data_IF_701172506364
#
_entry.id   IF_701172506364
#
_cell.length_a   1.000
_cell.length_b   1.000
_cell.length_c   1.000
_cell.angle_alpha   90.00
_cell.angle_beta   90.00
_cell.angle_gamma   90.00
#
_symmetry.space_group_name_H-M   'P 1'
#
loop_
_entity.id
_entity.type
_entity.pdbx_description
1 polymer ?
#
# COMPACT_ATOMS: atom_id res chain seq x y z
N UNK A 1 7.54 -9.21 -2.77
CA UNK A 1 7.30 -9.98 -4.02
C UNK A 1 7.35 -9.54 -5.32
N UNK A 2 5.34 -9.00 -5.56
CA UNK A 2 5.20 -9.32 -6.63
C UNK A 2 6.52 -8.11 -7.40
N UNK A 3 6.76 -6.94 -6.91
CA UNK A 3 7.68 -5.83 -7.97
C UNK A 3 8.98 -6.90 -7.90
N UNK A 4 8.99 -7.61 -7.46
CA UNK A 4 10.70 -8.36 -7.52
C UNK A 4 10.22 -9.50 -8.37
N UNK A 5 8.97 -10.03 -8.90
CA UNK A 5 8.54 -11.39 -9.67
C UNK A 5 8.48 -10.98 -10.91
N UNK A 6 7.79 -9.13 -11.10
CA UNK A 6 8.02 -8.82 -12.34
C UNK A 6 9.00 -8.36 -12.77
N UNK A 7 9.95 -8.22 -12.15
CA UNK A 7 10.80 -7.18 -12.40
C UNK A 7 11.65 -8.80 -13.10
N UNK A 8 12.09 -9.69 -12.31
CA UNK A 8 12.48 -10.78 -12.53
C UNK A 8 12.12 -11.52 -14.07
N UNK A 9 11.16 -10.95 -14.44
CA UNK A 9 10.73 -11.50 -16.01
C UNK A 9 11.84 -10.49 -17.34
N UNK A 10 11.81 -9.58 -16.40
CA UNK A 10 13.08 -8.68 -17.22
C UNK A 10 12.48 -7.38 -17.19
N UNK A 11 13.75 -6.36 -17.80
CA UNK A 11 13.38 -4.65 -17.68
C UNK A 11 12.02 -4.45 -18.69
N UNK A 12 12.09 -4.80 -19.64
CA UNK A 12 11.33 -4.64 -20.69
C UNK A 12 9.74 -4.74 -19.82
N UNK A 13 9.57 -5.80 -19.25
CA UNK A 13 8.42 -6.44 -18.78
C UNK A 13 7.95 -5.27 -17.31
N UNK A 14 8.99 -4.85 -16.96
CA UNK A 14 8.60 -4.11 -15.92
C UNK A 14 8.14 -2.33 -16.08
N UNK A 15 8.89 -2.21 -17.10
CA UNK A 15 8.79 -0.73 -17.76
C UNK A 15 7.29 -0.69 -18.43
N UNK A 16 6.80 -1.83 -19.38
CA UNK A 16 5.75 -1.92 -19.78
C UNK A 16 4.05 -1.89 -18.91
N UNK A 17 4.41 -2.38 -17.31
CA UNK A 17 3.70 -2.70 -16.15
C UNK A 17 3.59 -1.59 -15.63
N UNK A 18 5.17 -0.55 -16.05
CA UNK A 18 4.62 0.71 -14.61
C UNK A 18 4.03 1.39 -15.32
N UNK A 19 4.35 1.42 -16.58
CA UNK A 19 4.16 2.73 -17.64
C UNK A 19 2.59 2.60 -17.81
N UNK A 20 2.21 1.50 -17.78
CA UNK A 20 0.87 1.19 -18.38
C UNK A 20 0.88 0.59 -19.70
N UNK A 21 1.71 0.36 -20.54
CA UNK A 21 1.82 0.17 -21.98
C UNK A 21 0.53 -1.02 -23.03
N UNK A 22 0.82 -1.94 -22.05
CA UNK A 22 0.05 -3.02 -22.22
C UNK A 22 -1.37 -3.34 -21.01
N UNK A 23 -1.81 -2.67 -20.18
CA UNK A 23 -2.20 -2.66 -19.47
C UNK A 23 -3.81 -3.69 -19.81
N UNK A 24 -4.38 -3.53 -21.19
CA UNK A 24 -5.27 -4.29 -21.11
C UNK A 24 -5.10 -5.45 -21.73
N UNK A 25 -4.17 -5.62 -22.48
CA UNK A 25 -3.44 -6.93 -22.92
C UNK A 25 -3.12 -7.98 -21.59
N UNK A 26 -2.66 -7.27 -20.47
CA UNK A 26 -2.47 -7.91 -18.99
C UNK A 26 -3.62 -8.08 -18.81
N UNK A 27 -4.85 -7.63 -18.38
CA UNK A 27 -5.89 -7.70 -18.16
C UNK A 27 -7.28 -8.82 -18.95
N UNK A 28 -6.72 -8.95 -20.09
CA UNK A 28 -7.59 -10.01 -21.33
C UNK A 28 -6.53 -10.90 -20.89
N UNK A 29 -5.05 -11.40 -20.92
CA UNK A 29 -4.98 -12.83 -20.34
C UNK A 29 -5.13 -13.08 -19.11
N UNK A 30 -5.37 -12.10 -18.04
CA UNK A 30 -6.23 -12.37 -16.91
C UNK A 30 -6.99 -13.08 -16.86
N UNK A 31 -7.98 -13.19 -17.45
CA UNK A 31 -9.65 -13.57 -17.81
C UNK A 31 -9.60 -14.52 -18.60
N UNK A 32 -8.11 -15.27 -19.27
CA UNK A 32 -7.94 -16.33 -20.16
C UNK A 32 -8.15 -15.83 -21.33
N UNK A 33 -8.33 -15.02 -21.60
CA UNK A 33 -8.10 -14.59 -23.39
C UNK A 33 -6.76 -14.05 -24.22
N UNK A 34 -6.12 -14.95 -24.51
CA UNK A 34 -4.65 -14.79 -25.03
C UNK A 34 -4.39 -13.35 -26.29
N UNK A 35 -3.81 -13.22 -26.11
CA UNK A 35 -3.41 -11.81 -26.51
C UNK A 35 -2.48 -11.86 -27.48
N UNK A 36 -1.44 -12.46 -27.11
CA UNK A 36 0.51 -13.02 -28.32
C UNK A 36 0.83 -11.97 -28.04
N UNK A 37 0.90 -11.09 -26.62
CA UNK A 37 1.69 -10.09 -26.37
C UNK A 37 2.42 -10.52 -25.14
N UNK A 38 3.86 -10.45 -25.59
CA UNK A 38 5.11 -10.39 -25.16
C UNK A 38 5.41 -10.30 -23.73
N UNK A 39 5.49 -10.81 -23.07
CA UNK A 39 5.34 -10.59 -21.40
C UNK A 39 3.84 -10.20 -20.86
N UNK A 40 3.01 -9.55 -21.60
CA UNK A 40 1.40 -9.64 -21.09
C UNK A 40 1.02 -11.08 -20.26
N UNK A 41 1.45 -12.36 -20.88
CA UNK A 41 1.24 -13.60 -20.20
C UNK A 41 1.37 -13.88 -19.16
N UNK A 42 2.99 -13.70 -18.78
CA UNK A 42 4.12 -13.84 -17.76
C UNK A 42 3.84 -12.78 -16.49
N UNK A 43 3.23 -11.68 -16.82
CA UNK A 43 2.73 -10.32 -15.79
C UNK A 43 1.30 -10.52 -15.17
N UNK A 44 0.47 -11.49 -16.04
CA UNK A 44 -0.57 -11.97 -15.52
C UNK A 44 -0.63 -13.13 -14.70
N UNK A 45 -0.12 -14.12 -14.88
CA UNK A 45 0.05 -15.28 -14.50
C UNK A 45 0.54 -14.46 -13.10
N UNK A 46 2.08 -13.80 -12.26
CA UNK A 46 2.44 -13.37 -11.90
C UNK A 46 1.54 -12.32 -10.79
N UNK A 47 0.81 -11.93 -11.29
CA UNK A 47 -0.44 -10.67 -10.67
C UNK A 47 -1.90 -11.78 -10.39
N UNK A 48 -1.90 -13.16 -10.73
CA UNK A 48 -3.05 -14.17 -10.26
C UNK A 48 -2.14 -14.97 -8.97
N UNK A 49 -0.99 -15.46 -9.38
CA UNK A 49 -0.48 -15.99 -8.18
C UNK A 49 0.04 -15.22 -7.00
N UNK A 50 -0.09 -14.03 -7.29
CA UNK A 50 0.17 -12.82 -6.08
C UNK A 50 -1.18 -12.69 -5.45
N UNK A 51 -1.92 -12.41 -6.57
CA UNK A 51 -3.94 -12.52 -5.97
C UNK A 51 -4.20 -13.73 -5.18
N UNK A 52 -4.01 -14.30 -5.72
CA UNK A 52 -4.45 -16.29 -5.14
C UNK A 52 -3.42 -16.23 -3.84
N UNK A 53 -2.38 -15.60 -3.48
CA UNK A 53 -1.47 -15.97 -2.34
C UNK A 53 -2.16 -14.76 -0.97
N UNK A 54 -2.67 -13.98 -1.25
CA UNK A 54 -3.30 -13.17 -0.84
C UNK A 54 -4.65 -13.43 0.06
N UNK A 55 -5.48 -14.22 -0.76
CA UNK A 55 -6.65 -14.94 -1.02
C UNK A 55 -6.68 -15.65 -0.23
N UNK A 56 -5.59 -16.61 0.03
CA UNK A 56 -5.32 -17.75 0.58
C UNK A 56 -5.03 -17.17 2.10
N UNK A 57 -4.42 -16.40 2.04
CA UNK A 57 -4.10 -15.61 3.72
C UNK A 57 -4.78 -15.47 4.58
N UNK A 58 -5.81 -14.38 3.86
CA UNK A 58 -6.90 -14.14 4.10
C UNK A 58 -7.78 -15.16 4.69
N UNK A 59 -8.33 -16.03 4.06
CA UNK A 59 -8.90 -17.30 4.23
C UNK A 59 -8.20 -18.23 5.67
N UNK A 60 -6.94 -18.01 5.12
CA UNK A 60 -6.19 -18.86 6.23
C UNK A 60 -7.04 -17.95 7.98
N UNK A 61 -7.14 -16.81 7.58
CA UNK A 61 -7.72 -16.01 8.71
C UNK A 61 -9.21 -15.71 9.24
N UNK A 62 -9.87 -16.82 8.01
CA UNK A 62 -11.40 -16.44 8.55
C UNK A 62 -12.23 -15.82 7.31
N UNK A 63 -11.73 -15.35 6.23
CA UNK A 63 -12.48 -14.53 5.32
C UNK A 63 -13.05 -15.43 5.04
N UNK A 64 -12.90 -16.43 4.25
CA UNK A 64 -13.83 -17.75 3.57
C UNK A 64 -14.24 -16.86 2.16
N UNK A 65 -13.00 -16.52 1.12
CA UNK A 65 -13.26 -15.86 -0.26
C UNK A 65 -13.19 -16.96 -0.75
N UNK A 66 -13.93 -17.01 -1.98
CA UNK A 66 -14.29 -17.93 -2.70
C UNK A 66 -12.81 -17.51 -4.24
N UNK A 67 -12.72 -18.88 -5.12
CA UNK A 67 -11.84 -18.32 -6.05
C UNK A 67 -12.64 -18.11 -7.23
N UNK A 68 -12.07 -17.11 -7.94
CA UNK A 68 -12.36 -16.02 -9.00
C UNK A 68 -11.37 -16.63 -10.33
N UNK A 69 -11.74 -17.13 -11.44
CA UNK A 69 -10.83 -17.58 -12.50
C UNK A 69 -10.43 -16.28 -13.53
N UNK A 70 -11.83 -15.25 -13.63
CA UNK A 70 -11.47 -14.23 -14.41
C UNK A 70 -11.50 -13.26 -12.98
N UNK A 71 -10.79 -12.72 -12.17
CA UNK A 71 -10.78 -11.80 -11.25
C UNK A 71 -9.70 -10.74 -11.32
N UNK A 72 -10.30 -9.45 -11.48
CA UNK A 72 -9.89 -8.40 -11.92
C UNK A 72 -10.01 -7.14 -10.80
N UNK A 73 -9.18 -6.57 -10.30
CA UNK A 73 -9.14 -5.79 -9.40
C UNK A 73 -10.50 -4.83 -9.85
N UNK A 74 -11.17 -3.90 -8.83
CA UNK A 74 -12.33 -3.61 -8.98
C UNK A 74 -12.21 -2.05 -9.27
N UNK A 75 -13.21 -1.46 -10.05
CA UNK A 75 -13.13 -0.46 -11.19
C UNK A 75 -13.28 0.49 -9.90
N UNK A 76 -12.51 1.98 -9.74
CA UNK A 76 -12.24 2.85 -8.64
C UNK A 76 -13.23 4.32 -9.57
N UNK A 77 -13.55 5.09 -8.91
CA UNK A 77 -14.94 5.68 -9.25
C UNK A 77 -13.91 7.86 -9.17
N UNK A 78 -13.72 8.25 -9.92
CA UNK A 78 -13.14 9.54 -9.56
C UNK A 78 -14.03 10.88 -9.52
N UNK A 79 -14.34 11.20 -8.18
CA UNK A 79 -15.37 12.28 -8.05
C UNK A 79 -15.25 13.84 -8.94
N UNK A 80 -14.22 13.91 -8.82
CA UNK A 80 -13.83 15.23 -9.71
C UNK A 80 -14.30 14.67 -10.68
N UNK A 81 -13.65 13.81 -11.67
CA UNK A 81 -14.19 13.42 -13.17
C UNK A 81 -15.20 13.44 -13.05
N UNK A 82 -15.99 13.07 -12.23
CA UNK A 82 -17.36 12.77 -11.93
C UNK A 82 -18.49 14.38 -12.11
N UNK A 83 -17.94 15.03 -11.46
CA UNK A 83 -18.45 16.02 -11.30
C UNK A 83 -18.06 17.25 -12.31
N UNK A 84 -17.63 16.96 -13.27
CA UNK A 84 -17.01 17.95 -14.50
C UNK A 84 -16.97 16.82 -16.08
N UNK A 85 -18.09 15.58 -15.37
CA UNK A 85 -18.92 14.58 -16.93
C UNK A 85 -19.31 15.54 -17.59
N UNK A 86 -19.91 16.75 -17.46
CA UNK A 86 -20.63 17.39 -18.10
C UNK A 86 -19.63 18.51 -18.85
N UNK A 87 -19.47 18.67 -20.07
CA UNK A 87 -18.25 19.52 -20.67
C UNK A 87 -18.83 21.14 -20.97
N UNK A 88 -20.15 21.30 -20.34
CA UNK A 88 -20.87 22.79 -21.23
C UNK A 88 -21.58 23.35 -19.72
N UNK A 89 -21.46 22.38 -18.58
CA UNK A 89 -22.01 22.77 -17.46
C UNK A 89 -21.53 22.19 -16.22
N UNK A 90 -21.27 22.98 -14.78
CA UNK A 90 -21.14 23.30 -13.50
C UNK A 90 -22.26 22.48 -12.60
N UNK A 91 -23.30 22.86 -13.29
CA UNK A 91 -24.82 21.75 -12.33
C UNK A 91 -24.38 20.53 -12.29
N UNK A 92 -24.74 20.60 -11.13
CA UNK A 92 -24.40 18.96 -10.31
C UNK A 92 -25.96 17.68 -11.43
N UNK A 93 -26.93 18.39 -11.50
CA UNK A 93 -27.57 18.12 -12.67
C UNK A 93 -27.47 17.17 -13.73
N UNK A 94 -26.63 18.52 -14.61
CA UNK A 94 -25.97 18.22 -15.51
C UNK A 94 -25.10 17.34 -15.69
N UNK A 95 -24.31 17.02 -15.03
CA UNK A 95 -22.71 16.23 -14.67
C UNK A 95 -23.76 14.65 -14.14
N UNK A 96 -24.50 14.50 -13.55
CA UNK A 96 -25.05 13.56 -13.22
C UNK A 96 -25.78 12.72 -14.52
N UNK A 97 -26.25 13.70 -15.51
CA UNK A 97 -26.96 12.71 -16.33
C UNK A 97 -25.82 12.56 -17.18
N UNK A 98 -24.51 13.42 -17.62
CA UNK A 98 -23.42 13.08 -18.86
C UNK A 98 -23.02 11.72 -18.36
N UNK A 99 -22.92 11.29 -17.08
CA UNK A 99 -21.96 10.51 -16.24
C UNK A 99 -23.45 9.24 -16.33
N UNK A 100 -24.69 9.13 -16.16
CA UNK A 100 -25.82 8.43 -16.46
C UNK A 100 -25.87 7.88 -17.65
N UNK A 101 -25.72 8.70 -18.89
CA UNK A 101 -25.91 8.42 -20.05
C UNK A 101 -24.60 7.64 -20.78
N UNK A 102 -23.01 8.46 -20.31
CA UNK A 102 -22.03 7.22 -20.54
C UNK A 102 -21.82 5.93 -19.96
N UNK A 103 -22.40 6.02 -19.09
CA UNK A 103 -21.88 4.45 -18.11
C UNK A 103 -23.14 3.70 -18.83
N UNK A 104 -23.95 4.05 -19.08
CA UNK A 104 -24.92 3.00 -20.00
C UNK A 104 -24.39 2.29 -20.62
N UNK A 105 -23.68 3.06 -22.27
CA UNK A 105 -22.82 2.44 -23.02
C UNK A 105 -21.90 1.75 -22.82
N UNK A 106 -21.41 1.65 -21.38
CA UNK A 106 -20.39 0.79 -21.02
C UNK A 106 -21.25 -0.75 -20.32
N UNK A 107 -21.93 -0.62 -19.60
CA UNK A 107 -22.22 -1.25 -18.54
C UNK A 107 -23.24 -2.57 -19.89
N UNK A 108 -23.21 -4.20 -18.94
CA UNK A 108 -24.29 -5.01 -19.42
C UNK A 108 -25.50 -4.83 -18.40
N UNK A 109 -26.07 -4.07 -19.41
CA UNK A 109 -27.38 -3.72 -18.51
C UNK A 109 -28.33 -4.91 -18.01
N UNK A 110 -28.43 -6.40 -18.64
CA UNK A 110 -28.93 -7.51 -18.07
C UNK A 110 -28.11 -8.22 -16.98
N UNK A 111 -27.20 -8.09 -17.00
CA UNK A 111 -26.15 -8.91 -15.31
C UNK A 111 -25.87 -7.83 -14.61
N UNK A 112 -26.22 -5.69 -14.78
CA UNK A 112 -26.51 -5.19 -13.94
C UNK A 112 -27.27 -4.94 -12.83
N UNK A 113 -28.79 -5.73 -13.82
CA UNK A 113 -30.14 -4.84 -13.23
C UNK A 113 -30.87 -6.04 -13.39
N UNK A 114 -30.56 -7.20 -13.20
CA UNK A 114 -30.89 -8.33 -13.64
C UNK A 114 -32.77 -8.22 -14.22
N UNK A 115 -33.60 -8.06 -13.05
CA UNK A 115 -35.37 -8.05 -13.53
C UNK A 115 -35.70 -6.29 -14.18
N UNK A 116 -34.67 -5.26 -13.93
CA UNK A 116 -35.18 -4.09 -13.89
C UNK A 116 -34.89 -3.80 -15.62
N UNK A 117 -36.21 -3.49 -16.37
CA UNK A 117 -35.60 -3.64 -17.91
C UNK A 117 -36.44 -2.26 -18.46
N UNK A 118 -37.38 -1.11 -17.24
CA UNK A 118 -37.89 -0.23 -17.59
C UNK A 118 -36.46 0.90 -17.28
N UNK A 119 -36.09 1.51 -18.89
CA UNK A 119 -35.32 2.70 -18.84
C UNK A 119 -35.23 4.06 -18.09
N UNK A 120 -36.27 4.04 -17.71
CA UNK A 120 -36.98 4.99 -16.73
C UNK A 120 -36.17 4.69 -14.95
N UNK A 121 -36.42 3.63 -15.08
CA UNK A 121 -36.06 2.95 -13.23
C UNK A 121 -34.57 2.85 -13.57
N UNK A 122 -34.01 2.48 -14.85
CA UNK A 122 -32.43 2.37 -14.80
C UNK A 122 -31.75 3.50 -14.75
N UNK A 123 -32.29 4.44 -15.26
CA UNK A 123 -31.95 5.83 -14.73
C UNK A 123 -31.96 6.84 -13.70
N UNK A 124 -32.84 6.02 -12.71
CA UNK A 124 -33.00 6.49 -11.43
C UNK A 124 -32.14 6.07 -10.81
N UNK A 125 -32.13 4.12 -11.14
CA UNK A 125 -30.85 3.61 -9.76
C UNK A 125 -29.47 3.96 -10.36
N UNK A 126 -29.14 4.57 -11.35
CA UNK A 126 -28.00 4.86 -11.49
C UNK A 126 -27.70 6.50 -11.36
N UNK A 127 -28.49 7.23 -11.37
CA UNK A 127 -28.39 8.60 -10.56
C UNK A 127 -28.58 8.43 -9.21
N UNK A 128 -28.47 7.54 -8.70
CA UNK A 128 -29.07 7.47 -6.76
C UNK A 128 -27.18 6.43 -6.88
N UNK A 129 -26.66 6.06 -7.82
CA UNK A 129 -25.76 5.28 -7.61
C UNK A 129 -24.91 6.22 -8.14
N UNK A 130 -24.81 7.39 -8.68
CA UNK A 130 -23.76 8.75 -8.78
C UNK A 130 -24.05 9.64 -7.38
N UNK A 131 -25.17 9.42 -6.91
CA UNK A 131 -25.24 10.57 -5.54
C UNK A 131 -24.82 9.90 -4.31
N UNK A 132 -24.45 8.58 -4.74
CA UNK A 132 -24.04 7.32 -3.42
C UNK A 132 -22.51 7.56 -3.43
N UNK A 133 -21.75 7.88 -4.79
CA UNK A 133 -20.61 8.00 -5.01
C UNK A 133 -20.12 9.49 -4.71
N UNK A 134 -20.54 10.23 -5.20
CA UNK A 134 -20.32 11.84 -4.91
C UNK A 134 -20.22 12.26 -3.43
N UNK A 135 -21.14 11.72 -2.70
CA UNK A 135 -21.66 11.82 -1.18
C UNK A 135 -20.80 10.94 -0.28
N UNK A 136 -20.22 9.81 -1.25
CA UNK A 136 -19.28 8.92 -0.34
C UNK A 136 -20.42 8.24 0.70
N UNK A 137 -21.81 8.10 0.69
CA UNK A 137 -22.47 6.95 1.61
C UNK A 137 -22.58 5.98 1.66
N UNK A 138 -22.22 5.19 0.41
CA UNK A 138 -21.92 3.99 0.22
C UNK A 138 -20.79 3.40 1.04
N UNK A 139 -19.94 4.11 1.70
CA UNK A 139 -19.00 3.92 2.60
C UNK A 139 -19.23 4.01 3.70
N UNK A 140 -19.96 4.93 4.48
CA UNK A 140 -20.55 5.29 5.66
C UNK A 140 -21.58 4.33 5.82
N UNK A 141 -22.54 4.16 5.32
CA UNK A 141 -23.14 3.24 5.65
C UNK A 141 -23.42 1.31 5.02
N UNK A 142 -22.26 1.28 4.23
CA UNK A 142 -21.94 0.05 3.89
C UNK A 142 -22.79 -1.12 2.75
N UNK A 143 -23.60 0.01 2.27
CA UNK A 143 -24.45 -0.21 1.25
C UNK A 143 -25.96 -0.70 2.36
N UNK A 144 -27.45 -0.52 1.25
CA UNK A 144 -29.17 -0.06 1.39
C UNK A 144 -28.80 -1.47 2.35
N UNK A 145 -28.77 -2.95 2.71
CA UNK A 145 -28.71 -3.66 3.59
C UNK A 145 -27.95 -4.27 4.79
N UNK A 146 -27.27 -3.16 5.45
CA UNK A 146 -26.63 -3.34 6.40
C UNK A 146 -27.02 -3.32 8.15
N UNK A 147 -28.63 -4.21 8.29
CA UNK A 147 -28.32 -3.60 9.53
C UNK A 147 -27.88 -4.97 10.12
N UNK A 148 -27.34 -6.12 9.53
CA UNK A 148 -26.56 -6.98 10.60
C UNK A 148 -24.98 -7.25 9.56
N UNK A 149 -23.66 -6.52 10.15
CA UNK A 149 -22.64 -7.49 9.84
C UNK A 149 -21.96 -6.65 8.89
N UNK A 150 -22.18 -5.51 8.33
CA UNK A 150 -21.52 -5.31 7.39
C UNK A 150 -19.85 -4.44 7.88
N UNK A 151 -19.53 -4.15 8.95
CA UNK A 151 -18.10 -4.11 9.96
C UNK A 151 -17.54 -5.20 9.50
N UNK A 152 -18.05 -6.68 9.68
CA UNK A 152 -17.02 -8.22 9.14
C UNK A 152 -16.64 -7.83 7.64
N UNK A 153 -15.13 -8.31 7.77
CA UNK A 153 -14.19 -7.67 6.71
C UNK A 153 -14.47 -8.83 6.01
N UNK A 154 -14.57 -10.53 6.21
CA UNK A 154 -15.16 -11.07 5.56
C UNK A 154 -16.72 -10.78 4.51
N UNK A 155 -17.52 -9.93 5.15
CA UNK A 155 -18.74 -9.52 4.03
C UNK A 155 -18.29 -8.92 3.03
N UNK A 156 -18.00 -7.98 3.46
CA UNK A 156 -17.32 -6.92 2.36
C UNK A 156 -16.14 -7.47 1.18
N UNK A 157 -15.62 -8.28 1.85
CA UNK A 157 -14.06 -9.00 0.69
C UNK A 157 -15.56 -9.97 -0.23
N UNK A 158 -16.51 -10.44 0.08
CA UNK A 158 -17.15 -11.43 -0.38
C UNK A 158 -18.30 -10.26 -1.30
N UNK A 159 -18.86 -9.41 -1.10
CA UNK A 159 -19.76 -8.70 -1.92
C UNK A 159 -19.22 -8.65 -3.03
N UNK A 160 -20.43 -9.09 -3.71
CA UNK A 160 -20.66 -8.84 -5.64
C UNK A 160 -20.47 -7.73 -6.08
N UNK A 161 -20.21 -7.41 -7.40
CA UNK A 161 -19.95 -6.19 -7.94
C UNK A 161 -21.58 -5.75 -8.15
N UNK A 162 -21.51 -4.04 -8.21
CA UNK A 162 -23.12 -4.04 -8.64
C UNK A 162 -23.21 -3.14 -10.19
N UNK A 163 -21.85 -3.09 -10.51
CA UNK A 163 -21.49 -2.14 -11.81
C UNK A 163 -21.09 -3.19 -13.17
N UNK A 164 -21.98 -4.13 -13.61
CA UNK A 164 -21.15 -5.22 -14.50
C UNK A 164 -20.90 -4.82 -16.06
N UNK A 165 -19.73 -4.11 -16.14
CA UNK A 165 -19.24 -3.60 -17.94
C UNK A 165 -19.26 -4.74 -18.59
N UNK A 166 -19.59 -4.14 -20.04
CA UNK A 166 -19.66 -5.42 -21.22
C UNK A 166 -19.05 -5.99 -21.53
N UNK A 167 -17.63 -5.21 -21.65
CA UNK A 167 -16.28 -6.34 -21.70
C UNK A 167 -15.27 -5.33 -20.93
N UNK A 168 -14.09 -5.82 -20.64
CA UNK A 168 -12.37 -5.27 -20.59
C UNK A 168 -12.34 -3.61 -21.14
N UNK A 169 -12.76 -3.80 -22.93
CA UNK A 169 -12.62 -1.98 -23.47
C UNK A 169 -13.23 -1.08 -22.87
N UNK A 170 -14.67 -1.28 -22.43
CA UNK A 170 -15.96 -0.41 -22.01
C UNK A 170 -15.36 -0.17 -20.39
N UNK A 171 -14.74 -1.18 -19.96
CA UNK A 171 -14.49 -0.95 -18.32
C UNK A 171 -13.12 0.16 -18.24
N UNK A 172 -12.13 -0.28 -19.24
CA UNK A 172 -10.95 0.50 -19.10
C UNK A 172 -11.06 1.89 -19.77
N UNK A 173 -11.85 2.11 -20.78
CA UNK A 173 -12.56 3.52 -21.16
C UNK A 173 -13.37 4.35 -20.19
N UNK A 174 -14.07 3.49 -19.32
CA UNK A 174 -14.84 4.21 -18.47
C UNK A 174 -13.41 4.46 -17.10
N UNK A 175 -12.50 3.99 -16.86
CA UNK A 175 -11.10 4.22 -16.17
C UNK A 175 -10.57 5.14 -16.25
N UNK A 176 -10.57 5.32 -18.00
CA UNK A 176 -9.82 6.47 -18.35
C UNK A 176 -10.50 8.17 -17.88
N UNK A 177 -11.87 7.92 -18.26
CA UNK A 177 -12.64 8.79 -18.29
C UNK A 177 -13.14 9.37 -16.66
N UNK A 178 -13.33 8.08 -15.69
CA UNK A 178 -13.87 8.24 -14.72
C UNK A 178 -13.52 7.91 -13.32
N UNK A 179 -12.76 7.22 -13.54
CA UNK A 179 -11.46 6.32 -12.77
C UNK A 179 -10.08 6.25 -12.91
N UNK A 180 -9.77 4.98 -12.29
CA UNK A 180 -8.22 4.65 -12.44
C UNK A 180 -7.57 4.31 -13.52
N UNK A 181 -6.82 4.79 -14.43
CA UNK A 181 -6.67 4.23 -15.58
C UNK A 181 -5.05 3.19 -15.35
N UNK A 182 -4.48 3.15 -14.40
CA UNK A 182 -3.51 2.35 -14.49
C UNK A 182 -3.60 1.04 -13.55
N UNK A 183 -3.31 0.01 -14.63
CA UNK A 183 -3.57 -1.71 -13.66
C UNK A 183 -2.21 -1.41 -12.18
N UNK A 184 -1.32 -0.81 -12.56
CA UNK A 184 -0.16 -1.15 -11.53
C UNK A 184 -1.08 -0.09 -10.38
N UNK A 185 -1.53 0.98 -10.63
CA UNK A 185 -2.31 1.77 -9.18
C UNK A 185 -3.15 0.82 -8.93
N UNK A 186 -3.76 0.54 -9.68
CA UNK A 186 -5.07 -0.67 -9.32
C UNK A 186 -4.61 -2.11 -8.72
N UNK A 187 -3.52 -2.65 -8.70
CA UNK A 187 -3.29 -3.48 -8.22
C UNK A 187 -2.19 -3.05 -6.72
N UNK A 188 -1.44 -2.25 -6.97
CA UNK A 188 -1.18 -2.20 -5.84
C UNK A 188 -2.19 -0.86 -4.70
N UNK A 189 -3.08 -0.47 -5.07
CA UNK A 189 -4.59 -0.52 -4.02
C UNK A 189 -4.79 -2.06 -3.47
N UNK A 190 -5.31 -2.49 -4.27
CA UNK A 190 -5.66 -3.58 -3.82
C UNK A 190 -4.85 -4.56 -2.87
N UNK A 191 -3.76 -4.53 -3.20
CA UNK A 191 -2.04 -4.96 -2.35
C UNK A 191 -2.33 -4.17 -0.98
N UNK A 192 -2.44 -3.18 -1.06
CA UNK A 192 -2.34 -2.54 0.42
C UNK A 192 -3.99 -2.01 1.48
N UNK A 193 -4.84 -2.36 0.53
CA UNK A 193 -6.06 -2.78 1.26
C UNK A 193 -6.11 -3.98 1.85
N UNK A 194 -5.59 -5.51 1.06
CA UNK A 194 -5.02 -6.55 1.57
C UNK A 194 -4.22 -6.98 2.98
N UNK A 195 -3.29 -6.20 2.90
CA UNK A 195 -2.24 -5.74 4.00
C UNK A 195 -3.11 -5.83 5.06
N UNK A 196 -3.55 -4.44 4.84
CA UNK A 196 -4.46 -3.89 6.46
C UNK A 196 -5.27 -5.01 6.67
N UNK A 197 -6.23 -5.90 5.48
CA UNK A 197 -7.35 -6.48 6.46
C UNK A 197 -7.02 -7.66 7.03
N UNK A 198 -5.45 -8.10 6.21
CA UNK A 198 -4.70 -9.57 7.08
C UNK A 198 -4.20 -8.67 8.29
N UNK A 199 -3.29 -7.90 8.10
CA UNK A 199 -2.89 -7.81 10.13
C UNK A 199 -4.41 -7.35 10.84
N UNK A 200 -5.46 -6.62 10.13
CA UNK A 200 -6.78 -6.27 11.48
C UNK A 200 -7.55 -7.57 11.34
N UNK A 201 -7.35 -8.61 10.83
CA UNK A 201 -7.84 -10.24 10.98
C UNK A 201 -6.92 -10.21 12.06
N UNK A 202 -5.61 -10.50 11.81
CA UNK A 202 -4.47 -11.15 12.77
C UNK A 202 -4.77 -10.63 14.07
N UNK A 203 -4.82 -9.37 14.37
CA UNK A 203 -5.05 -9.35 15.91
C UNK A 203 -6.47 -8.67 16.13
N UNK A 204 -7.45 -8.64 15.45
CA UNK A 204 -8.49 -8.60 15.93
C UNK A 204 -9.89 -9.51 15.60
N UNK A 205 -9.88 -10.51 14.77
CA UNK A 205 -10.25 -11.32 14.07
C UNK A 205 -11.04 -10.71 12.63
N UNK A 206 -12.28 -11.76 12.77
CA UNK A 206 -13.01 -11.28 11.23
C UNK A 206 -13.93 -10.02 11.03
N UNK A 207 -14.12 -9.25 12.21
CA UNK A 207 -14.95 -8.41 12.88
C UNK A 207 -13.72 -7.29 13.85
N UNK A 208 -12.99 -6.86 13.34
CA UNK A 208 -12.16 -5.87 13.98
C UNK A 208 -12.74 -4.63 14.71
N UNK A 209 -13.72 -4.05 13.99
CA UNK A 209 -14.67 -3.36 14.63
C UNK A 209 -15.51 -3.42 16.06
N UNK A 210 -15.80 -4.28 15.98
CA UNK A 210 -16.79 -5.23 17.23
C UNK A 210 -15.62 -5.91 18.28
N UNK A 211 -14.56 -6.12 17.90
CA UNK A 211 -13.37 -6.49 18.78
C UNK A 211 -12.88 -5.38 19.52
N UNK A 212 -12.43 -4.80 18.57
CA UNK A 212 -12.05 -3.60 19.14
C UNK A 212 -13.17 -2.38 20.07
N UNK A 213 -14.02 -2.52 19.87
CA UNK A 213 -15.18 -1.91 20.97
C UNK A 213 -15.51 -3.09 22.20
N UNK A 214 -15.47 -4.05 22.43
CA UNK A 214 -15.42 -4.93 23.36
C UNK A 214 -14.22 -4.85 24.44
N UNK A 215 -12.90 -4.57 23.63
CA UNK A 215 -11.57 -4.54 24.01
C UNK A 215 -11.40 -3.35 25.25
N UNK A 216 -12.84 -2.00 24.35
CA UNK A 216 -12.48 -0.75 25.36
C UNK A 216 -13.55 -0.56 26.12
N UNK A 217 -14.88 -1.55 26.24
CA UNK A 217 -15.09 -1.77 27.01
C UNK A 217 -14.45 -2.22 28.68
N UNK A 218 -14.62 -3.72 27.83
CA UNK A 218 -13.51 -4.23 29.25
C UNK A 218 -12.64 -3.58 29.80
N UNK A 219 -11.85 -2.93 29.01
CA UNK A 219 -10.78 -1.91 29.76
C UNK A 219 -11.42 -0.66 30.51
N UNK A 220 -12.14 -0.04 30.60
CA UNK A 220 -13.32 1.02 30.94
C UNK A 220 -13.48 0.15 32.37
N UNK A 221 -13.99 -0.94 32.43
CA UNK A 221 -14.36 -1.57 33.35
C UNK A 221 -14.07 -2.10 34.22
N UNK A 222 -12.55 -2.53 33.77
CA UNK A 222 -11.62 -2.80 34.38
C UNK A 222 -10.70 -1.13 35.18
N UNK A 223 -10.92 -0.24 35.13
CA UNK A 223 -10.47 1.31 35.10
C UNK A 223 -11.40 1.89 36.05
N UNK A 224 -11.18 2.01 37.12
CA UNK A 224 -12.31 2.99 37.69
C UNK A 224 -12.03 4.36 38.13
N UNK A 225 -13.00 5.20 38.24
CA UNK A 225 -13.28 6.55 37.81
C UNK A 225 -12.29 7.14 38.71
N UNK A 226 -11.16 6.57 39.48
CA UNK A 226 -10.11 6.89 40.16
C UNK A 226 -8.97 7.33 39.34
N UNK A 227 -8.70 6.54 38.24
CA UNK A 227 -7.90 6.70 37.13
C UNK A 227 -7.93 7.35 36.00
N UNK A 228 -8.43 8.69 36.98
CA UNK A 228 -8.87 10.05 35.85
C UNK A 228 -8.40 9.97 34.41
N UNK A 229 -6.81 10.13 34.10
CA UNK A 229 -5.76 10.21 32.76
C UNK A 229 -6.38 8.86 31.97
N UNK A 230 -6.30 7.28 32.46
CA UNK A 230 -6.77 6.38 31.25
C UNK A 230 -7.95 5.86 30.91
N UNK A 231 -9.11 6.85 32.06
CA UNK A 231 -10.41 6.35 31.74
C UNK A 231 -10.91 7.72 30.58
N UNK A 232 -9.99 8.67 31.06
CA UNK A 232 -10.44 10.26 29.89
C UNK A 232 -9.79 9.46 28.81
N UNK A 233 -8.73 8.80 28.87
CA UNK A 233 -8.08 8.28 27.05
C UNK A 233 -8.47 7.47 26.45
N UNK A 234 -9.24 6.41 27.28
CA UNK A 234 -10.56 5.25 27.03
C UNK A 234 -11.59 6.00 26.50
N UNK A 235 -12.53 6.93 27.12
CA UNK A 235 -13.48 7.22 26.61
C UNK A 235 -13.37 8.60 25.59
N UNK A 236 -11.99 9.31 25.37
CA UNK A 236 -12.01 9.66 24.14
C UNK A 236 -11.43 9.45 23.00
N UNK A 237 -11.23 10.19 21.86
CA UNK A 237 -11.21 10.13 20.69
C UNK A 237 -9.76 9.05 20.55
N UNK A 238 -8.02 9.36 21.49
CA UNK A 238 -7.20 8.89 21.09
C UNK A 238 -7.36 7.29 20.35
N UNK A 239 -7.54 6.68 21.40
CA UNK A 239 -7.54 5.03 20.79
C UNK A 239 -8.33 4.69 19.70
N UNK A 240 -9.84 5.41 19.65
CA UNK A 240 -10.89 5.38 18.63
C UNK A 240 -10.61 6.44 17.12
N UNK A 241 -9.57 7.54 17.26
CA UNK A 241 -8.50 7.76 16.40
C UNK A 241 -7.94 7.36 15.77
N UNK A 242 -7.53 6.54 16.60
CA UNK A 242 -5.90 5.44 16.43
C UNK A 242 -6.66 4.39 15.19
N UNK A 243 -7.31 3.94 16.18
CA UNK A 243 -8.39 2.91 15.38
C UNK A 243 -9.21 3.62 13.56
N UNK A 244 -9.18 4.39 14.30
CA UNK A 244 -10.07 4.76 12.63
C UNK A 244 -8.71 5.39 11.41
N UNK A 245 -7.45 5.93 12.11
CA UNK A 245 -6.79 5.80 11.31
C UNK A 245 -6.21 4.49 10.36
N UNK A 246 -5.99 3.66 10.86
CA UNK A 246 -5.41 2.59 10.68
C UNK A 246 -6.21 1.88 9.85
N UNK A 247 -8.35 1.32 10.23
CA UNK A 247 -8.87 0.64 9.54
C UNK A 247 -9.32 1.68 8.33
N UNK A 248 -8.97 3.17 8.18
CA UNK A 248 -9.00 4.18 7.15
C UNK A 248 -10.53 5.07 7.27
N UNK A 249 -11.27 4.91 8.51
CA UNK A 249 -12.58 5.52 8.26
C UNK A 249 -12.62 6.91 8.52
N UNK A 250 -11.21 7.17 9.57
CA UNK A 250 -10.94 8.87 9.90
C UNK A 250 -10.79 9.75 8.66
N UNK A 251 -10.59 8.98 7.54
CA UNK A 251 -9.94 9.79 5.87
C UNK A 251 -11.68 9.74 5.51
N UNK A 252 -12.75 9.53 5.81
CA UNK A 252 -14.32 9.36 5.15
C UNK A 252 -14.78 10.45 5.81
N UNK A 253 -15.17 11.60 4.66
CA UNK A 253 -15.31 12.98 5.08
C UNK A 253 -16.26 12.87 5.68
N UNK A 254 -17.13 13.87 6.99
CA UNK A 254 -18.56 13.96 7.47
C UNK A 254 -19.15 15.05 6.46
N UNK A 255 -18.72 15.78 5.82
CA UNK A 255 -18.66 16.74 4.39
C UNK A 255 -17.67 16.91 3.53
N UNK A 256 -17.46 16.38 2.22
CA UNK A 256 -16.72 16.89 1.51
C UNK A 256 -16.60 18.08 1.16
N UNK A 257 -17.13 19.34 1.34
CA UNK A 257 -17.02 20.45 1.20
C UNK A 257 -16.19 21.11 1.84
N UNK A 258 -16.69 20.64 3.54
CA UNK A 258 -15.65 21.14 4.45
C UNK A 258 -13.96 20.70 4.53
N UNK A 259 -13.96 19.03 4.08
CA UNK A 259 -12.78 18.56 4.17
C UNK A 259 -11.95 18.99 2.98
N UNK A 260 -12.77 19.50 1.28
CA UNK A 260 -11.89 20.10 0.29
C UNK A 260 -11.65 21.73 0.73
N UNK A 261 -12.09 22.36 2.01
CA UNK A 261 -11.74 23.71 2.12
C UNK A 261 -10.62 23.47 3.55
N UNK A 262 -10.60 22.38 4.12
CA UNK A 262 -9.39 22.26 5.02
C UNK A 262 -8.20 21.56 4.31
N UNK A 263 -8.21 21.05 3.08
CA UNK A 263 -7.26 20.42 2.36
C UNK A 263 -6.56 22.07 1.52
N UNK A 264 -7.43 22.84 1.07
CA UNK A 264 -6.67 23.76 0.46
C UNK A 264 -6.06 24.19 1.17
N UNK A 265 -6.75 24.93 3.18
CA UNK A 265 -5.75 25.79 3.74
C UNK A 265 -4.69 24.98 4.15
N UNK A 266 -4.71 23.41 4.52
CA UNK A 266 -3.59 22.45 5.17
C UNK A 266 -2.44 22.81 4.06
N UNK A 267 -2.77 22.66 2.69
CA UNK A 267 -2.12 22.38 1.27
C UNK A 267 -1.68 23.81 0.87
N UNK A 268 -2.11 25.16 1.13
CA UNK A 268 -1.38 25.88 1.06
C UNK A 268 -0.64 26.30 2.54
N UNK A 269 -0.70 25.72 3.38
CA UNK A 269 0.00 26.51 4.76
C UNK A 269 1.21 25.44 4.71
N UNK A 270 1.23 24.31 3.81
CA UNK A 270 2.36 23.13 4.01
C UNK A 270 2.82 23.90 3.23
N UNK A 271 3.04 24.30 1.82
CA UNK A 271 3.49 24.90 0.79
C UNK A 271 4.44 26.02 1.20
N UNK A 272 3.76 27.15 2.08
CA UNK A 272 4.15 28.49 2.73
C UNK A 272 5.50 28.18 3.86
N UNK A 273 5.09 27.27 4.67
CA UNK A 273 5.28 26.57 5.73
C UNK A 273 7.00 25.63 5.28
N UNK A 274 6.61 24.91 4.29
CA UNK A 274 8.01 24.22 3.82
C UNK A 274 8.71 24.10 2.40
N UNK A 275 8.21 25.77 2.02
CA UNK A 275 9.28 25.71 0.91
C UNK A 275 10.33 25.84 0.85
N UNK A 276 10.88 26.89 2.23
CA UNK A 276 12.29 26.84 2.65
C UNK A 276 12.93 25.39 2.94
N UNK A 277 12.56 24.45 3.26
CA UNK A 277 13.27 23.33 4.08
C UNK A 277 14.33 22.23 3.24
N UNK A 278 14.37 22.99 1.97
CA UNK A 278 15.41 22.17 1.49
C UNK A 278 16.13 22.47 1.65
N UNK A 279 16.76 23.83 2.01
CA UNK A 279 17.80 24.65 2.34
C UNK A 279 18.25 23.96 3.86
N UNK A 280 17.06 24.10 4.74
CA UNK A 280 17.32 23.31 5.90
C UNK A 280 17.47 21.90 6.43
N UNK A 281 17.34 21.01 5.26
CA UNK A 281 17.34 19.64 4.76
C UNK A 281 19.50 19.13 5.09
N UNK A 282 19.63 19.97 4.80
CA UNK A 282 21.49 19.48 4.68
C UNK A 282 21.85 19.42 6.09
N UNK A 283 21.03 19.31 7.20
CA UNK A 283 21.20 18.46 8.49
C UNK A 283 20.70 17.30 8.30
N UNK A 284 19.89 16.23 7.72
CA UNK A 284 19.47 15.48 7.07
C UNK A 284 20.99 14.15 6.72
N UNK A 285 21.98 15.47 6.03
CA UNK A 285 23.53 14.23 6.00
C UNK A 285 24.13 13.77 7.10
N UNK A 286 23.73 14.20 8.60
CA UNK A 286 24.48 13.54 10.00
C UNK A 286 23.90 12.69 9.75
N UNK A 287 22.85 12.00 9.89
CA UNK A 287 22.39 10.36 9.90
C UNK A 287 23.28 9.23 8.85
N UNK A 288 23.42 10.08 7.59
CA UNK A 288 24.08 9.52 6.88
C UNK A 288 25.41 9.51 6.55
N UNK A 289 26.40 10.47 7.27
CA UNK A 289 27.98 10.37 7.82
C UNK A 289 27.78 9.41 9.10
N UNK A 290 26.84 9.60 9.57
CA UNK A 290 26.59 8.08 10.72
C UNK A 290 26.81 7.01 10.57
N UNK A 291 25.76 6.67 9.24
CA UNK A 291 25.86 5.17 9.11
C UNK A 291 27.35 4.69 8.26
N UNK A 292 27.66 5.96 7.44
CA UNK A 292 28.82 5.40 6.43
C UNK A 292 30.35 5.36 7.25
N UNK A 293 29.82 6.33 8.57
CA UNK A 293 31.17 6.08 9.69
C UNK A 293 30.86 4.41 10.12
N UNK A 294 29.82 4.58 10.58
CA UNK A 294 29.71 2.77 11.45
C UNK A 294 30.54 1.54 10.69
N UNK A 295 29.70 1.79 9.22
CA UNK A 295 30.51 1.27 8.21
C UNK A 295 32.05 0.82 8.35
N UNK A 296 32.58 1.69 9.23
CA UNK A 296 34.07 1.82 8.80
C UNK A 296 34.32 2.52 7.76
N UNK A 297 33.54 3.75 6.99
CA UNK A 297 33.97 4.37 6.06
C UNK A 297 34.30 6.02 6.65
N UNK A 298 35.21 6.64 5.89
CA UNK A 298 35.59 8.22 6.50
C UNK A 298 34.06 9.09 6.22
N UNK A 299 34.27 10.06 7.23
CA UNK A 299 32.75 11.00 6.91
C UNK A 299 32.93 11.44 5.71
N UNK A 300 34.13 12.19 5.02
CA UNK A 300 33.93 12.83 3.90
C UNK A 300 33.73 11.79 2.89
N UNK A 301 34.22 10.79 2.89
CA UNK A 301 33.89 9.71 1.67
C UNK A 301 32.37 9.35 1.67
N UNK A 302 31.70 9.18 2.96
CA UNK A 302 29.97 9.37 3.03
C UNK A 302 29.23 10.81 2.58
N UNK A 303 29.86 11.46 2.60
CA UNK A 303 29.42 12.88 2.62
C UNK A 303 29.09 13.06 0.90
N UNK A 304 30.42 12.27 -0.04
CA UNK A 304 30.70 12.22 -0.96
C UNK A 304 29.96 10.96 -2.02
N UNK A 305 29.67 10.42 -1.47
CA UNK A 305 28.40 9.35 -1.96
C UNK A 305 27.00 9.57 -1.67
N UNK A 306 26.98 10.25 -0.49
CA UNK A 306 25.25 11.05 -0.61
C UNK A 306 25.23 11.69 -1.55
N UNK A 307 26.53 12.58 -1.99
CA UNK A 307 26.29 13.46 -2.94
C UNK A 307 25.78 12.63 -4.67
N UNK A 308 27.35 11.46 -4.72
CA UNK A 308 27.24 11.53 -6.14
C UNK A 308 26.20 10.08 -6.07
N UNK A 309 25.97 9.34 -4.97
CA UNK A 309 25.00 8.30 -5.06
C UNK A 309 23.75 8.72 -5.53
N UNK A 310 23.12 10.33 -4.87
CA UNK A 310 21.90 11.23 -5.89
C UNK A 310 21.93 11.03 -6.90
N UNK A 311 22.97 10.37 -7.62
CA UNK A 311 22.51 10.60 -9.59
C UNK A 311 23.01 9.61 -10.27
N UNK A 312 23.31 8.39 -9.70
CA UNK A 312 23.58 6.79 -9.97
C UNK A 312 22.45 6.22 -10.52
N UNK A 313 22.23 6.27 -11.71
CA UNK A 313 20.70 5.41 -12.14
C UNK A 313 20.83 3.93 -12.11
N UNK A 314 22.33 3.19 -11.21
CA UNK A 314 22.20 2.27 -11.23
C UNK A 314 21.84 1.60 -10.28
N UNK A 315 22.33 2.21 -8.71
CA UNK A 315 21.67 2.58 -7.71
C UNK A 315 20.38 2.46 -7.28
N UNK A 316 19.23 3.41 -8.37
CA UNK A 316 17.96 3.32 -8.58
C UNK A 316 17.32 2.16 -8.62
N UNK A 317 17.69 1.05 -9.53
CA UNK A 317 17.35 -0.03 -9.87
C UNK A 317 17.37 -0.89 -8.36
N UNK A 318 18.54 -1.23 -7.48
CA UNK A 318 19.09 -1.63 -6.72
C UNK A 318 17.73 -1.31 -5.47
N UNK A 319 17.79 -0.09 -5.38
CA UNK A 319 16.71 0.70 -4.33
C UNK A 319 15.30 0.29 -4.36
N UNK A 320 14.89 0.20 -5.69
CA UNK A 320 13.51 -0.20 -6.25
C UNK A 320 13.05 -1.86 -5.38
N UNK A 321 14.21 -2.29 -5.64
CA UNK A 321 14.08 -3.58 -5.54
C UNK A 321 14.18 -4.00 -4.35
N UNK A 322 14.67 -2.92 -3.35
CA UNK A 322 15.13 -3.03 -2.12
C UNK A 322 13.62 -2.32 -1.36
N UNK A 323 12.69 -2.19 -1.95
CA UNK A 323 11.02 -1.60 -1.82
C UNK A 323 11.48 -0.48 -0.75
N UNK A 324 12.71 0.16 -0.72
CA UNK A 324 12.80 1.59 0.09
C UNK A 324 11.66 2.65 -0.45
N UNK A 325 11.61 2.91 -1.74
CA UNK A 325 10.70 3.57 -2.68
C UNK A 325 9.17 3.15 -2.87
N UNK A 326 9.16 1.72 -1.96
CA UNK A 326 7.93 1.33 -1.65
C UNK A 326 7.26 1.80 -0.85
N UNK A 327 7.70 2.79 0.17
CA UNK A 327 7.36 3.27 1.06
C UNK A 327 6.97 4.99 0.92
N UNK A 328 7.37 5.29 -0.23
CA UNK A 328 6.72 6.52 -0.88
C UNK A 328 5.98 5.79 -1.95
N UNK A 329 5.77 5.06 -2.58
CA UNK A 329 4.67 4.40 -3.79
C UNK A 329 3.31 3.56 -2.49
N UNK A 330 4.08 3.03 -1.57
CA UNK A 330 2.96 2.37 -0.88
C UNK A 330 2.61 3.38 -0.04
N UNK A 331 2.73 4.72 0.32
CA UNK A 331 2.28 6.30 1.53
C UNK A 331 1.34 6.73 0.01
N UNK A 332 1.79 6.95 -1.31
CA UNK A 332 1.09 7.53 -2.69
C UNK A 332 0.42 6.52 -2.70
N UNK A 333 0.38 5.45 -3.04
CA UNK A 333 -1.01 4.59 -3.03
C UNK A 333 -1.78 4.27 -1.83
N UNK A 334 -1.68 4.42 -0.75
CA UNK A 334 -2.09 5.07 0.64
C UNK A 334 -2.95 5.71 0.19
N UNK A 335 -2.48 6.45 0.43
CA UNK A 335 -3.05 8.39 0.18
C UNK A 335 -4.10 8.28 -1.16
N UNK A 336 -3.60 7.57 -2.54
CA UNK A 336 -4.68 7.54 -3.27
C UNK A 336 -5.71 6.43 -2.94
N UNK A 337 -5.50 5.49 -1.83
CA UNK A 337 -6.66 4.71 -1.59
C UNK A 337 -7.44 5.48 -0.76
N UNK A 338 -6.93 6.25 0.33
CA UNK A 338 -7.67 6.45 1.28
C UNK A 338 -8.16 7.76 0.76
N UNK A 339 -8.14 8.40 -0.28
CA UNK A 339 -8.79 9.28 -1.37
C UNK A 339 -9.43 8.69 -2.53
N UNK A 340 -9.10 7.76 -3.44
CA UNK A 340 -9.79 7.12 -3.89
C UNK A 340 -11.03 6.38 -3.47
N UNK A 341 -10.81 5.84 -1.66
CA UNK A 341 -12.57 5.43 -1.45
C UNK A 341 -13.45 6.36 -0.56
N UNK A 342 -13.34 7.54 -1.32
CA UNK A 342 -14.30 8.24 -1.19
C UNK A 342 -13.99 10.01 -1.04
N UNK A 343 -12.71 10.43 -0.97
CA UNK A 343 -12.32 11.60 -1.45
C UNK A 343 -11.40 11.65 -2.05
N UNK A 344 -12.08 12.18 -3.23
CA UNK A 344 -11.12 13.05 -4.34
C UNK A 344 -10.46 14.36 -3.63
N UNK A 345 -9.94 14.49 -2.37
CA UNK A 345 -9.46 15.32 -2.14
C UNK A 345 -8.16 16.31 -2.39
N UNK A 346 -7.75 15.55 -3.31
CA UNK A 346 -5.81 15.81 -4.11
C UNK A 346 -6.12 16.80 -5.38
N UNK A 347 -7.90 16.89 -5.67
CA UNK A 347 -7.93 18.06 -6.53
C UNK A 347 -6.50 18.93 -7.20
N UNK A 348 -6.88 19.80 -7.91
CA UNK A 348 -6.00 20.73 -8.14
C UNK A 348 -4.91 21.50 -7.12
N UNK A 349 -5.03 21.66 -6.40
CA UNK A 349 -4.64 21.85 -5.43
C UNK A 349 -3.60 21.04 -5.05
N UNK A 350 -3.80 19.41 -4.60
CA UNK A 350 -3.01 18.54 -4.50
C UNK A 350 -1.82 18.21 -5.48
N UNK A 351 -2.71 18.70 -6.56
CA UNK A 351 -1.52 18.09 -7.56
C UNK A 351 -0.52 19.46 -7.93
N UNK A 352 -1.00 20.84 -7.59
CA UNK A 352 -0.10 22.22 -7.11
C UNK A 352 0.92 21.93 -5.86
N UNK A 353 0.06 21.11 -4.92
CA UNK A 353 1.58 20.88 -3.71
C UNK A 353 2.35 19.67 -4.35
N UNK A 354 2.11 18.53 -5.02
CA UNK A 354 3.01 17.83 -5.46
C UNK A 354 4.26 18.70 -6.20
N UNK A 355 3.19 18.84 -7.08
CA UNK A 355 4.55 19.73 -8.51
C UNK A 355 5.20 20.99 -7.29
N UNK A 356 5.16 21.75 -6.48
CA UNK A 356 5.37 22.40 -5.71
C UNK A 356 6.49 21.76 -5.08
N UNK A 357 6.86 20.80 -4.11
CA UNK A 357 7.55 20.00 -3.82
C UNK A 357 8.39 19.00 -4.44
N UNK A 358 8.17 18.41 -5.91
CA UNK A 358 8.73 18.14 -7.16
C UNK A 358 9.92 19.45 -7.73
N UNK A 359 9.52 20.58 -7.42
CA UNK A 359 10.03 21.70 -8.04
C UNK A 359 11.09 22.07 -6.94
N UNK A 360 10.94 22.22 -6.09
CA UNK A 360 11.70 22.81 -4.94
C UNK A 360 12.38 21.66 -4.61
N UNK A 361 12.51 20.36 -5.11
CA UNK A 361 13.38 18.62 -5.44
C UNK A 361 13.18 18.21 -3.69
N UNK A 362 13.02 19.33 -2.53
CA UNK A 362 12.47 18.20 -1.35
C UNK A 362 12.27 16.73 -0.59
N UNK A 363 10.98 16.25 -1.88
CA UNK A 363 10.72 14.91 -1.80
C UNK A 363 12.08 14.21 -2.70
N UNK A 364 12.14 14.44 -3.08
CA UNK A 364 13.16 14.16 -4.11
C UNK A 364 14.82 13.85 -3.24
N UNK A 365 15.20 14.75 -2.86
CA UNK A 365 16.57 15.11 -1.84
C UNK A 365 16.42 13.83 -0.85
N UNK A 366 15.34 13.98 0.19
CA UNK A 366 14.84 13.26 1.29
C UNK A 366 14.57 11.68 0.85
N UNK A 367 14.07 11.41 -0.32
CA UNK A 367 13.87 10.09 -0.37
C UNK A 367 15.22 9.26 -0.66
N UNK A 368 16.11 10.28 -1.78
CA UNK A 368 17.14 9.65 -2.23
C UNK A 368 17.84 9.05 -1.12
N UNK A 369 18.34 10.03 0.43
CA UNK A 369 19.10 9.89 1.04
C UNK A 369 18.45 8.98 1.61
N UNK A 370 17.62 8.61 1.98
CA UNK A 370 16.80 7.36 2.55
C UNK A 370 17.34 6.46 1.94
N UNK A 371 16.63 6.14 0.86
CA UNK A 371 17.61 5.11 -0.08
C UNK A 371 18.65 4.97 -0.14
N UNK A 372 19.74 5.54 -0.34
CA UNK A 372 20.95 5.55 0.20
C UNK A 372 21.65 5.04 1.55
N UNK A 373 20.99 5.16 2.26
CA UNK A 373 21.26 4.68 3.92
C UNK A 373 20.84 3.29 3.77
N UNK A 374 19.58 2.84 3.25
CA UNK A 374 19.19 1.56 3.26
C UNK A 374 20.16 0.64 2.11
N UNK A 375 20.54 0.91 1.07
CA UNK A 375 21.08 0.37 0.28
C UNK A 375 22.53 0.17 0.99
N UNK A 376 23.02 1.25 1.30
CA UNK A 376 24.29 1.59 2.18
C UNK A 376 24.39 -0.21 3.16
N UNK A 377 23.34 0.34 3.88
CA UNK A 377 23.61 -1.04 5.19
C UNK A 377 23.04 -2.58 4.57
N UNK A 378 22.06 -2.55 3.75
CA UNK A 378 21.99 -3.28 2.83
C UNK A 378 23.19 -4.68 2.06
N UNK A 379 24.07 -3.39 1.27
CA UNK A 379 25.20 -4.08 1.12
C UNK A 379 26.15 -4.13 1.41
N UNK A 380 25.76 -3.48 2.87
CA UNK A 380 27.32 -3.81 3.88
C UNK A 380 27.06 -5.20 4.76
N UNK A 381 25.68 -5.31 5.27
CA UNK A 381 25.73 -6.85 5.41
C UNK A 381 25.85 -8.13 4.69
N UNK A 382 25.12 -7.78 3.03
CA UNK A 382 25.65 -8.32 2.46
C UNK A 382 27.39 -8.68 1.87
N UNK A 383 28.19 -8.45 1.90
CA UNK A 383 29.25 -8.55 2.04
C UNK A 383 30.12 -9.00 3.59
N UNK A 384 28.70 -9.00 4.64
CA UNK A 384 29.34 -9.71 5.76
C UNK A 384 28.96 -11.33 5.99
N UNK A 385 27.57 -11.39 4.95
CA UNK A 385 27.06 -12.75 4.96
C UNK A 385 27.76 -13.75 5.10
N UNK A 386 29.05 -14.18 4.80
CA UNK A 386 29.96 -14.79 4.84
C UNK A 386 30.57 -15.11 6.11
N UNK A 387 30.30 -14.54 7.04
CA UNK A 387 31.01 -14.14 8.44
C UNK A 387 30.05 -14.27 9.31
N UNK A 388 30.50 -14.98 10.33
CA UNK A 388 29.61 -15.55 11.41
C UNK A 388 29.62 -14.50 12.35
N UNK A 389 28.74 -14.56 13.50
CA UNK A 389 28.07 -13.34 14.14
C UNK A 389 29.29 -13.03 15.33
N UNK A 390 29.98 -14.47 15.93
CA UNK A 390 31.25 -14.49 16.81
C UNK A 390 32.44 -13.86 15.77
N UNK A 391 32.52 -13.87 14.72
CA UNK A 391 33.74 -13.46 13.81
C UNK A 391 33.44 -12.13 13.28
N UNK A 392 32.27 -11.24 13.23
CA UNK A 392 32.11 -9.84 13.32
C UNK A 392 33.11 -9.14 13.83
N UNK A 393 33.07 -7.81 13.75
CA UNK A 393 33.70 -6.85 14.46
C UNK A 393 32.68 -6.09 15.74
N UNK A 394 33.62 -6.18 16.87
CA UNK A 394 32.57 -6.02 18.17
C UNK A 394 31.49 -4.87 18.30
N UNK A 395 31.67 -3.81 17.35
CA UNK A 395 30.28 -2.94 17.17
C UNK A 395 29.43 -3.63 16.57
N UNK A 396 29.62 -4.41 15.68
CA UNK A 396 28.39 -4.68 14.85
C UNK A 396 27.53 -6.08 15.39
N UNK A 397 28.60 -6.65 16.35
CA UNK A 397 27.75 -7.87 16.96
C UNK A 397 26.80 -7.00 18.16
N UNK A 398 27.26 -5.98 18.95
CA UNK A 398 26.44 -5.60 19.55
C UNK A 398 24.92 -4.80 19.52
N UNK A 399 25.72 -4.63 17.80
CA UNK A 399 23.87 -3.40 17.32
C UNK A 399 23.41 -4.58 17.11
N UNK A 400 23.61 -5.80 16.20
CA UNK A 400 23.12 -6.43 15.68
C UNK A 400 21.85 -7.27 17.40
N UNK A 401 22.77 -7.37 18.49
CA UNK A 401 22.25 -8.09 19.44
C UNK A 401 21.39 -7.23 20.21
N UNK A 402 21.43 -5.62 20.14
CA UNK A 402 20.61 -4.95 20.78
C UNK A 402 19.27 -4.80 20.13
N UNK A 403 19.25 -5.35 18.40
CA UNK A 403 17.94 -5.66 17.62
C UNK A 403 17.80 -6.89 17.98
N UNK A 404 18.11 -7.94 18.97
CA UNK A 404 17.45 -8.96 19.63
C UNK A 404 17.92 -10.45 18.53
N UNK A 405 19.12 -10.04 17.34
CA UNK A 405 19.77 -10.66 16.25
C UNK A 405 20.85 -11.73 17.25
N UNK A 406 20.35 -12.79 17.68
CA UNK A 406 21.69 -13.62 18.01
C UNK A 406 22.46 -14.92 17.05
N UNK A 407 22.88 -15.35 17.47
CA UNK A 407 23.73 -16.28 16.59
C UNK A 407 23.12 -17.31 15.67
N UNK A 408 21.89 -17.64 16.05
CA UNK A 408 21.06 -18.49 15.81
C UNK A 408 20.21 -17.43 14.54
N UNK A 409 19.44 -16.41 15.12
CA UNK A 409 19.04 -15.85 14.03
C UNK A 409 20.11 -14.77 12.73
N UNK A 410 21.10 -14.46 13.43
CA UNK A 410 22.38 -14.21 11.88
C UNK A 410 22.37 -15.21 11.08
N UNK A 411 22.98 -16.46 11.56
CA UNK A 411 22.63 -17.83 10.95
C UNK A 411 22.31 -18.06 9.41
N UNK A 412 20.55 -17.78 10.19
CA UNK A 412 19.37 -17.55 9.38
C UNK A 412 19.14 -16.59 8.34
N UNK A 413 19.42 -15.69 8.66
CA UNK A 413 19.71 -14.33 7.82
C UNK A 413 20.78 -14.14 6.63
N UNK A 414 21.79 -15.00 7.13
CA UNK A 414 23.11 -15.03 5.78
C UNK A 414 22.67 -15.83 5.22
N UNK A 415 22.04 -16.72 5.84
CA UNK A 415 21.75 -18.28 4.85
C UNK A 415 20.66 -17.84 3.36
N UNK A 416 20.08 -16.97 4.00
CA UNK A 416 19.11 -16.53 2.93
C UNK A 416 20.10 -16.17 1.28
N UNK A 417 19.52 -15.96 0.45
CA UNK A 417 19.85 -15.48 -0.99
C UNK A 417 19.78 -14.03 -1.01
N UNK A 418 21.27 -13.62 -0.94
CA UNK A 418 21.90 -12.70 -1.09
C UNK A 418 21.29 -11.44 -2.82
N UNK A 419 20.41 -10.46 -2.94
CA UNK A 419 20.13 -10.19 -4.19
C UNK A 419 21.85 -9.74 -5.08
N UNK A 420 22.37 -9.66 -5.74
CA UNK A 420 23.06 -9.91 -6.88
C UNK A 420 22.92 -8.75 -7.91
N UNK A 421 23.48 -6.86 -7.81
CA UNK A 421 23.24 -6.02 -8.39
C UNK A 421 24.53 -5.88 -8.83
N UNK A 422 25.17 -5.45 -10.38
CA UNK A 422 25.94 -4.91 -10.48
C UNK A 422 27.62 -5.53 -9.47
N UNK A 423 27.72 -6.84 -9.71
CA UNK A 423 28.82 -7.65 -8.97
C UNK A 423 28.83 -7.17 -7.09
N UNK A 424 27.70 -6.50 -6.81
CA UNK A 424 27.54 -5.94 -5.60
C UNK A 424 26.41 -6.87 -5.05
N UNK A 425 26.78 -7.53 -3.07
CA UNK A 425 25.80 -8.19 -2.96
C UNK A 425 24.79 -7.58 -1.67
N UNK A 426 23.50 -7.91 -1.62
CA UNK A 426 22.57 -7.06 -0.59
C UNK A 426 21.78 -8.18 -0.09
N UNK A 427 21.55 -7.79 1.30
CA UNK A 427 20.95 -8.75 2.41
C UNK A 427 19.92 -8.02 2.37
N UNK A 428 18.51 -8.68 1.90
CA UNK A 428 17.09 -8.13 1.89
C UNK A 428 16.14 -8.20 2.80
N UNK A 429 15.36 -7.77 3.34
CA UNK A 429 14.03 -8.15 4.44
C UNK A 429 13.22 -9.54 4.24
N UNK A 430 13.22 -9.67 2.85
CA UNK A 430 12.36 -10.02 2.15
C UNK A 430 13.06 -11.85 1.89
N UNK A 431 13.80 -11.99 1.98
CA UNK A 431 14.56 -13.50 1.71
C UNK A 431 14.16 -14.39 3.15
N UNK A 432 13.32 -13.70 4.61
CA UNK A 432 13.23 -14.32 5.07
C UNK A 432 12.54 -15.14 5.23
N UNK A 433 11.03 -15.25 3.90
CA UNK A 433 10.65 -15.74 3.67
C UNK A 433 10.89 -17.05 3.27
N UNK A 434 12.25 -17.22 2.78
CA UNK A 434 12.62 -18.34 2.09
C UNK A 434 13.15 -19.55 3.07
N UNK A 435 13.14 -19.16 4.55
CA UNK A 435 14.13 -19.62 5.21
C UNK A 435 13.27 -21.15 5.55
N UNK A 436 13.70 -22.50 5.60
CA UNK A 436 13.16 -23.67 5.73
C UNK A 436 12.40 -23.68 7.25
N UNK A 437 11.05 -24.40 7.35
CA UNK A 437 10.47 -24.83 8.74
C UNK A 437 11.49 -25.06 9.41
N UNK A 438 12.19 -26.34 9.05
CA UNK A 438 12.93 -27.12 9.71
C UNK A 438 14.40 -26.63 10.30
N UNK A 439 14.53 -25.72 9.53
CA UNK A 439 15.96 -24.50 10.27
C UNK A 439 14.94 -23.66 11.80
N UNK A 440 14.07 -23.18 11.40
CA UNK A 440 13.71 -22.41 12.29
C UNK A 440 13.20 -23.53 13.35
N UNK A 441 12.48 -24.63 13.19
CA UNK A 441 12.69 -25.68 14.47
C UNK A 441 13.36 -26.02 15.04
N UNK A 442 14.42 -26.37 14.50
CA UNK A 442 15.62 -26.44 14.90
C UNK A 442 16.20 -25.39 15.83
N UNK A 443 16.41 -24.20 15.04
CA UNK A 443 16.66 -23.09 16.07
C UNK A 443 15.73 -22.54 17.47
N UNK A 444 14.29 -23.07 17.49
CA UNK A 444 13.31 -22.96 18.64
C UNK A 444 13.51 -23.97 19.79
N UNK A 445 14.05 -25.45 19.25
CA UNK A 445 13.83 -26.38 20.15
C UNK A 445 12.95 -27.05 19.80
N UNK A 446 11.93 -26.96 18.79
CA UNK A 446 10.61 -27.54 19.38
C UNK A 446 9.93 -27.27 17.80
N UNK A 447 9.10 -28.30 17.51
CA UNK A 447 8.22 -28.29 16.22
C UNK A 447 7.19 -26.95 15.97
N UNK A 448 6.99 -26.20 15.65
CA UNK A 448 6.02 -25.08 15.75
C UNK A 448 4.99 -25.20 14.58
N UNK A 449 3.51 -24.96 14.70
CA UNK A 449 2.59 -25.07 13.73
C UNK A 449 2.78 -23.70 12.88
N UNK A 450 2.00 -23.98 11.35
CA UNK A 450 2.40 -23.01 10.60
C UNK A 450 1.97 -21.77 10.95
N UNK A 451 0.99 -20.87 12.13
CA UNK A 451 0.92 -20.06 12.48
C UNK A 451 2.06 -19.04 13.09
N UNK A 452 2.54 -20.39 14.13
CA UNK A 452 3.93 -19.61 14.97
C UNK A 452 5.18 -20.04 13.64
N UNK A 453 5.20 -20.53 12.91
CA UNK A 453 6.25 -20.14 11.18
C UNK A 453 6.16 -18.87 10.99
N UNK A 454 4.44 -18.77 10.75
CA UNK A 454 4.75 -17.35 9.51
C UNK A 454 5.18 -16.53 10.67
N UNK A 455 4.53 -16.44 12.03
CA UNK A 455 4.57 -15.18 12.83
C UNK A 455 5.90 -14.81 13.54
N UNK A 456 6.83 -16.24 13.30
CA UNK A 456 8.72 -16.13 13.94
C UNK A 456 9.05 -15.18 11.95
N UNK A 457 8.67 -15.60 11.21
CA UNK A 457 9.14 -15.40 10.16
C UNK A 457 9.07 -13.51 9.72
N UNK A 458 7.57 -13.31 10.20
CA UNK A 458 7.57 -11.54 9.93
C UNK A 458 7.76 -11.41 11.36
N UNK A 459 8.37 -11.23 12.19
CA UNK A 459 8.87 -10.96 13.94
C UNK A 459 10.25 -10.66 13.29
N UNK A 460 10.90 -11.68 12.64
CA UNK A 460 12.34 -11.71 11.89
C UNK A 460 12.57 -10.63 10.85
N UNK A 461 11.41 -10.87 10.06
CA UNK A 461 11.54 -9.76 8.54
C UNK A 461 11.40 -8.38 9.20
N UNK A 462 10.60 -8.02 10.25
CA UNK A 462 10.38 -6.32 10.75
C UNK A 462 11.64 -6.32 11.47
N UNK A 463 12.10 -7.22 12.24
CA UNK A 463 13.52 -7.41 13.29
C UNK A 463 14.72 -6.44 12.12
N UNK A 464 14.66 -7.31 11.65
CA UNK A 464 15.72 -7.17 10.21
C UNK A 464 15.33 -5.67 9.07
N UNK A 465 14.30 -5.28 8.75
CA UNK A 465 13.66 -4.27 8.40
C UNK A 465 14.29 -3.20 9.08
N UNK A 466 13.72 -3.02 10.94
CA UNK A 466 14.45 -2.19 11.80
C UNK A 466 15.73 -1.59 11.41
N UNK A 467 16.86 -3.13 11.31
CA UNK A 467 18.84 -2.88 11.55
C UNK A 467 18.68 -1.73 10.25
N UNK A 468 17.51 -2.22 8.89
CA UNK A 468 18.19 -1.73 7.88
C UNK A 468 17.69 -0.35 7.79
N UNK A 469 16.65 0.65 8.88
CA UNK A 469 16.10 1.68 8.85
C UNK A 469 16.52 2.58 9.80
N UNK A 470 17.78 1.71 10.94
CA UNK A 470 18.00 2.40 12.17
C UNK A 470 18.08 4.18 12.28
N UNK A 471 19.07 4.33 11.06
CA UNK A 471 19.18 5.80 10.72
C UNK A 471 18.29 6.42 10.10
N UNK A 472 16.99 6.16 9.52
CA UNK A 472 15.82 6.59 9.38
C UNK A 472 15.23 7.44 10.49
N UNK A 473 15.50 6.91 11.65
CA UNK A 473 14.49 7.57 12.77
C UNK A 473 15.43 8.41 13.51
N UNK A 474 16.75 8.66 13.31
CA UNK A 474 17.73 10.05 13.95
C UNK A 474 17.42 11.13 13.37
#
# INVERSE_FOLDING_TARGET
>A
KLVNAIRNLGKDAWNDFSEGRIDLEIMREMIGEPTGVKGAKDIARVLKESQNSWRLRLNDLGANIGELDDWITRTTHNTEKMAAASKSSRLIEDNRLAWVEYIQTKLNLKRTFADVNDPVEINKILSSIYDSLMTGDHMKYGGTNSIYGTKNVTNRLNSSRVLHFKDLQARQEYNIKFGEPSLQTSVFNVLTSSAKNIVMMQELGTNPQDTFNKILALLKKKYKSSDYKIVRDLNFENFRGAYAQIDGSANIAGSQTLAKIGEVIRSTGDMARLGGTMITSGADLAPYMGTTNFQGRGLLTGLFEAMTGLFNANDRAAMEVLQVVSNSYTATAYRGNVYAAGNDSWGKVGELQNTFFKWNGLNGWVSRLKSSMILGLSRHYGMLADTKLKDLDVRERNFLNLYGIDEGKWDMLRSIKTLAVDNKRYMTAEGVDEISEDVINKYLGRKLSKREIRNFKKNLELTWRNVLKVFLVL
#
